data_IF_952378964212
#
_entry.id   IF_952378964212
#
_cell.length_a   1.000
_cell.length_b   1.000
_cell.length_c   1.000
_cell.angle_alpha   90.00
_cell.angle_beta   90.00
_cell.angle_gamma   90.00
#
_symmetry.space_group_name_H-M   'P 1'
#
loop_
_entity.id
_entity.type
_entity.pdbx_description
1 polymer ?
#
# COMPACT_ATOMS: atom_id res chain seq x y z
N UNK A 1 24.07 -13.87 35.40
CA UNK A 1 24.77 -12.75 35.20
C UNK A 1 24.97 -12.33 33.76
N UNK A 2 24.09 -11.99 32.82
CA UNK A 2 24.33 -11.70 31.80
C UNK A 2 25.99 -10.38 31.38
N UNK A 3 26.28 -10.82 30.33
CA UNK A 3 27.18 -9.80 29.88
C UNK A 3 26.52 -8.66 29.29
N UNK A 4 27.40 -7.02 29.72
CA UNK A 4 27.06 -5.73 29.49
C UNK A 4 26.68 -5.70 27.86
N UNK A 5 27.16 -7.16 27.18
CA UNK A 5 27.49 -6.80 25.51
C UNK A 5 26.33 -7.09 24.98
N UNK A 6 25.12 -7.57 26.05
CA UNK A 6 23.80 -8.00 25.20
C UNK A 6 22.35 -6.67 25.88
N UNK A 7 22.91 -6.10 26.29
CA UNK A 7 21.84 -4.50 26.43
C UNK A 7 22.22 -3.74 25.94
N UNK A 8 23.70 -3.69 24.80
CA UNK A 8 23.94 -2.85 24.21
C UNK A 8 22.91 -3.04 22.85
N UNK A 9 22.55 -4.08 21.90
CA UNK A 9 21.80 -4.71 21.14
C UNK A 9 20.59 -4.23 20.60
N UNK A 10 19.94 -3.33 22.05
CA UNK A 10 18.40 -2.89 22.13
C UNK A 10 18.14 -1.75 21.87
N UNK A 11 19.13 -0.82 21.62
CA UNK A 11 19.64 0.18 21.82
C UNK A 11 19.71 0.76 20.29
N UNK A 12 19.92 0.48 18.93
CA UNK A 12 19.78 1.32 17.88
C UNK A 12 18.71 1.63 17.23
N UNK A 13 18.05 1.04 17.45
CA UNK A 13 16.27 1.72 16.25
C UNK A 13 15.67 2.23 16.97
N UNK A 14 15.98 2.78 18.37
CA UNK A 14 15.13 3.81 18.52
C UNK A 14 15.38 4.98 19.20
N UNK A 15 16.74 5.59 19.01
CA UNK A 15 16.89 7.13 19.01
C UNK A 15 17.64 7.86 17.68
N UNK A 16 17.26 7.22 16.60
CA UNK A 16 17.46 8.35 15.72
C UNK A 16 16.34 8.50 14.77
N UNK A 17 15.33 7.98 15.74
CA UNK A 17 13.63 8.57 14.50
C UNK A 17 13.27 10.03 15.06
N UNK A 18 13.89 10.67 16.16
CA UNK A 18 13.54 12.01 16.32
C UNK A 18 13.96 13.39 15.85
N UNK A 19 15.07 13.01 14.71
CA UNK A 19 15.64 14.12 14.08
C UNK A 19 14.83 14.43 13.09
N UNK A 20 13.94 13.57 12.34
CA UNK A 20 13.02 13.81 11.27
C UNK A 20 11.73 14.16 11.81
N UNK A 21 11.93 15.66 12.33
CA UNK A 21 10.14 16.33 12.28
C UNK A 21 10.64 17.12 11.02
N UNK A 22 9.82 16.01 9.61
CA UNK A 22 10.02 16.82 8.17
C UNK A 22 8.38 18.33 8.47
N UNK A 23 8.91 18.86 9.96
CA UNK A 23 8.14 20.20 9.71
C UNK A 23 8.89 21.17 8.94
N UNK A 24 9.62 21.42 8.22
CA UNK A 24 10.67 22.18 7.29
C UNK A 24 11.17 21.64 5.95
N UNK A 25 10.44 20.94 5.46
CA UNK A 25 10.72 21.02 3.96
C UNK A 25 9.75 22.01 3.45
N UNK A 26 10.07 22.72 2.84
CA UNK A 26 9.86 23.61 2.07
C UNK A 26 8.65 22.83 1.31
N UNK A 27 7.48 22.89 0.70
CA UNK A 27 6.93 22.34 -0.54
C UNK A 27 7.92 21.98 -1.78
N UNK A 28 7.97 21.06 -1.94
CA UNK A 28 8.94 20.76 -3.25
C UNK A 28 8.07 20.67 -4.10
N UNK A 29 8.10 21.56 -5.52
CA UNK A 29 7.55 21.26 -6.39
C UNK A 29 6.60 20.09 -6.84
N UNK A 30 5.42 20.00 -7.46
CA UNK A 30 4.82 19.23 -7.87
C UNK A 30 5.61 18.51 -9.11
N UNK A 31 5.44 16.99 -9.32
CA UNK A 31 6.52 16.29 -10.27
C UNK A 31 5.24 15.58 -11.30
N UNK A 32 3.50 15.54 -10.78
CA UNK A 32 3.19 15.12 -11.38
C UNK A 32 3.15 13.29 -11.56
N UNK A 33 3.62 12.53 -10.91
CA UNK A 33 4.36 11.17 -10.43
C UNK A 33 3.00 10.57 -9.87
N UNK A 34 2.77 9.91 -10.71
CA UNK A 34 2.02 8.62 -9.83
C UNK A 34 3.03 7.16 -9.63
N UNK A 35 2.86 6.79 -8.66
CA UNK A 35 3.44 5.59 -8.31
C UNK A 35 2.02 4.68 -8.25
N UNK A 36 2.85 3.54 -9.30
CA UNK A 36 2.23 2.15 -8.86
C UNK A 36 2.62 0.88 -8.67
N UNK A 37 2.24 0.84 -6.79
CA UNK A 37 3.51 -1.05 -6.39
C UNK A 37 2.93 -1.97 -6.93
N UNK A 38 3.94 -2.48 -6.98
CA UNK A 38 3.74 -3.79 -7.84
C UNK A 38 4.77 -4.60 -7.40
N UNK A 39 5.41 -5.14 -6.24
CA UNK A 39 6.70 -6.17 -5.97
C UNK A 39 6.39 -7.19 -6.76
N UNK A 40 7.61 -6.99 -7.04
CA UNK A 40 8.24 -8.58 -8.46
C UNK A 40 8.22 -10.15 -7.44
N UNK A 41 7.86 -10.18 -6.30
CA UNK A 41 8.55 -11.10 -5.50
C UNK A 41 7.09 -11.24 -4.73
N UNK A 42 5.85 -10.54 -4.33
CA UNK A 42 4.91 -10.47 -3.67
C UNK A 42 3.93 -9.52 -3.92
N UNK A 43 2.65 -9.21 -3.75
CA UNK A 43 1.62 -8.55 -4.25
C UNK A 43 1.63 -7.62 -5.67
N UNK A 44 1.99 -8.95 -6.57
CA UNK A 44 1.70 -8.44 -7.96
C UNK A 44 0.07 -8.26 -8.24
N UNK A 45 -0.13 -7.24 -9.02
CA UNK A 45 -1.28 -7.23 -9.94
C UNK A 45 -1.77 -8.58 -10.75
N UNK A 46 -2.46 -9.21 -10.44
CA UNK A 46 -3.10 -10.67 -11.60
C UNK A 46 -3.40 -9.81 -12.71
N UNK A 47 -3.88 -8.47 -12.82
CA UNK A 47 -4.00 -7.80 -13.87
C UNK A 47 -3.66 -6.42 -14.36
N UNK A 48 -2.21 -6.23 -14.20
CA UNK A 48 -1.75 -5.54 -14.25
C UNK A 48 -1.86 -4.54 -15.79
N UNK A 49 -2.09 -5.39 -16.85
CA UNK A 49 -2.51 -4.39 -18.34
C UNK A 49 -3.60 -3.29 -18.37
N UNK A 50 -4.59 -3.98 -17.60
CA UNK A 50 -5.67 -3.37 -17.30
C UNK A 50 -5.74 -2.56 -16.36
N UNK A 51 -4.82 -2.16 -15.37
CA UNK A 51 -4.98 -1.42 -14.27
C UNK A 51 -3.45 -0.23 -15.09
N UNK A 52 -2.61 -0.70 -15.83
CA UNK A 52 -2.16 0.48 -16.29
C UNK A 52 -2.38 0.90 -17.66
N UNK A 53 -3.50 0.33 -18.37
CA UNK A 53 -4.35 1.01 -19.25
C UNK A 53 -5.34 2.10 -18.62
N UNK A 54 -5.98 2.03 -17.51
CA UNK A 54 -6.74 2.47 -17.00
C UNK A 54 -6.52 3.96 -16.23
N UNK A 55 -5.08 3.61 -15.61
CA UNK A 55 -4.44 4.78 -15.05
C UNK A 55 -3.79 5.91 -16.14
N UNK A 56 -2.91 4.81 -17.13
CA UNK A 56 -2.66 5.92 -18.42
C UNK A 56 -4.52 6.77 -18.99
N UNK A 57 -5.21 6.12 -19.52
CA UNK A 57 -6.68 6.65 -19.73
C UNK A 57 -6.68 7.69 -18.83
N UNK A 58 -7.08 7.35 -17.75
CA UNK A 58 -7.11 8.46 -16.72
C UNK A 58 -6.30 9.29 -16.72
N UNK A 59 -4.95 9.36 -16.49
CA UNK A 59 -3.99 10.39 -17.08
C UNK A 59 -4.10 11.64 -18.01
N UNK A 60 -4.54 10.63 -19.56
CA UNK A 60 -4.51 11.46 -20.59
C UNK A 60 -6.00 11.99 -20.40
N UNK A 61 -6.91 11.38 -19.74
CA UNK A 61 -8.18 12.18 -19.56
C UNK A 61 -8.22 13.73 -18.31
N UNK A 62 -7.22 13.51 -17.98
CA UNK A 62 -7.01 14.37 -16.71
C UNK A 62 -5.82 15.40 -17.83
N UNK A 63 -5.28 14.90 -18.71
CA UNK A 63 -4.68 16.09 -19.36
C UNK A 63 -5.37 17.25 -19.58
N UNK A 64 -6.66 17.29 -19.56
CA UNK A 64 -7.48 18.82 -19.52
C UNK A 64 -6.43 18.88 -17.29
N UNK A 65 -6.05 18.34 -16.83
CA UNK A 65 -4.80 19.11 -15.71
C UNK A 65 -3.31 19.93 -16.48
N UNK A 66 -3.82 19.72 -17.89
CA UNK A 66 -2.50 20.87 -18.55
C UNK A 66 -3.30 21.81 -18.72
N UNK A 67 -4.15 22.21 -18.22
CA UNK A 67 -3.99 23.98 -18.42
C UNK A 67 -4.17 24.52 -16.98
N UNK A 68 -3.96 24.04 -16.09
CA UNK A 68 -3.58 24.29 -14.56
C UNK A 68 -1.92 24.73 -14.47
N UNK A 69 -0.95 24.02 -15.09
CA UNK A 69 0.42 23.97 -14.52
C UNK A 69 0.77 25.55 -15.77
N UNK A 70 -0.36 26.21 -16.10
CA UNK A 70 0.68 27.45 -16.80
C UNK A 70 1.39 28.28 -16.83
N UNK A 71 1.84 27.71 -15.33
CA UNK A 71 3.43 28.34 -15.59
C UNK A 71 4.27 27.40 -15.27
N UNK A 72 4.96 27.54 -16.73
CA UNK A 72 6.09 27.04 -17.32
C UNK A 72 6.71 25.80 -16.78
N UNK A 73 6.71 25.31 -16.09
CA UNK A 73 7.06 24.11 -15.56
C UNK A 73 6.46 22.79 -15.63
N UNK A 74 4.85 22.43 -16.24
CA UNK A 74 4.04 21.22 -15.89
C UNK A 74 5.02 20.33 -16.79
N UNK A 75 5.41 19.69 -16.18
CA UNK A 75 6.06 18.15 -16.62
C UNK A 75 4.34 17.40 -16.49
N UNK A 76 4.32 16.40 -18.00
CA UNK A 76 3.29 16.00 -17.86
C UNK A 76 3.07 14.78 -16.61
N UNK A 77 2.01 14.25 -16.32
CA UNK A 77 1.76 13.51 -15.78
C UNK A 77 2.74 12.15 -15.59
N UNK A 78 3.64 11.63 -15.05
CA UNK A 78 3.80 10.28 -15.08
C UNK A 78 3.64 9.04 -14.67
N UNK A 79 3.38 8.03 -15.04
CA UNK A 79 2.83 6.89 -14.27
C UNK A 79 4.18 5.73 -14.37
N UNK A 80 4.70 5.78 -13.00
CA UNK A 80 5.97 4.53 -12.78
C UNK A 80 5.29 3.69 -11.86
N UNK A 81 5.97 2.24 -12.34
CA UNK A 81 5.82 1.37 -11.62
C UNK A 81 7.07 0.93 -10.44
N UNK A 82 6.15 0.74 -9.74
CA UNK A 82 7.53 0.34 -8.18
C UNK A 82 7.40 -1.32 -8.31
N UNK A 83 9.17 -1.73 -8.55
CA UNK A 83 8.96 -2.89 -7.96
C UNK A 83 9.71 -3.56 -6.90
N UNK A 84 9.94 -2.67 -6.08
CA UNK A 84 10.28 -2.92 -4.60
C UNK A 84 12.11 -4.15 -5.04
N UNK A 85 12.88 -3.65 -6.36
CA UNK A 85 13.98 -3.96 -6.47
C UNK A 85 15.46 -3.16 -6.70
N UNK A 86 14.40 -1.78 -5.83
CA UNK A 86 15.39 -0.90 -6.14
C UNK A 86 16.36 -0.98 -4.80
N UNK A 87 17.15 -0.20 -4.53
CA UNK A 87 17.77 0.22 -3.43
C UNK A 87 16.91 1.51 -2.63
N UNK A 88 17.69 1.21 -1.63
CA UNK A 88 17.16 2.14 -0.45
C UNK A 88 17.15 3.74 -0.89
N UNK A 89 17.94 4.43 -1.48
CA UNK A 89 18.03 5.81 -1.84
C UNK A 89 17.12 5.74 -3.41
N UNK A 90 17.19 4.92 -4.15
CA UNK A 90 16.29 5.04 -4.91
C UNK A 90 15.00 5.36 -4.54
N UNK A 91 14.58 4.44 -3.75
CA UNK A 91 13.16 3.64 -3.23
C UNK A 91 13.44 5.33 -2.37
N UNK A 92 13.66 6.05 -1.91
CA UNK A 92 13.47 6.87 -1.08
C UNK A 92 13.41 7.97 -2.61
N UNK A 93 14.13 8.66 -3.34
CA UNK A 93 14.05 9.73 -4.38
C UNK A 93 12.70 9.24 -5.02
N UNK A 94 12.14 8.02 -5.67
CA UNK A 94 11.29 7.95 -6.03
C UNK A 94 9.69 7.85 -5.31
N UNK A 95 9.60 7.55 -4.02
CA UNK A 95 8.84 8.37 -2.89
C UNK A 95 8.69 9.66 -2.73
N UNK A 96 10.01 10.21 -2.73
CA UNK A 96 9.76 11.94 -3.26
C UNK A 96 9.52 12.53 -3.55
N UNK A 97 9.56 11.83 -4.50
CA UNK A 97 8.91 12.42 -6.24
C UNK A 97 7.49 12.06 -6.09
N UNK A 98 6.81 11.71 -5.35
CA UNK A 98 5.13 10.97 -5.63
C UNK A 98 4.32 12.25 -5.20
N UNK A 99 3.08 11.83 -6.41
CA UNK A 99 2.24 12.96 -5.87
C UNK A 99 0.82 12.29 -5.53
N UNK A 100 0.83 11.06 -5.97
CA UNK A 100 -0.04 9.73 -5.76
C UNK A 100 0.49 8.08 -5.94
N UNK A 101 -0.10 7.18 -5.19
CA UNK A 101 0.74 6.29 -4.86
C UNK A 101 -0.63 5.49 -4.81
N UNK A 102 -0.46 3.87 -5.69
CA UNK A 102 -1.67 3.07 -5.86
C UNK A 102 -0.70 1.94 -5.15
N UNK A 103 -1.34 0.99 -4.23
CA UNK A 103 -0.87 -0.16 -3.93
C UNK A 103 -1.45 -0.90 -3.54
N UNK A 104 -0.99 -2.43 -3.61
CA UNK A 104 -1.92 -3.68 -2.53
C UNK A 104 -1.06 -3.61 -1.37
N UNK A 105 -1.98 -3.88 -0.14
CA UNK A 105 -1.69 -4.03 1.47
C UNK A 105 -0.32 -4.81 1.00
N UNK A 106 0.23 -3.93 2.14
CA UNK A 106 2.10 -4.32 2.53
C UNK A 106 2.92 -3.49 2.57
N UNK A 107 4.17 -3.80 3.24
CA UNK A 107 5.46 -3.45 3.18
C UNK A 107 5.58 -2.35 2.33
N UNK A 108 5.42 -2.42 1.02
CA UNK A 108 5.64 -1.16 0.16
C UNK A 108 5.23 0.25 0.33
N UNK A 109 4.21 -0.22 0.78
CA UNK A 109 3.53 1.28 1.48
C UNK A 109 3.77 2.10 2.54
N UNK A 110 4.78 1.48 3.15
CA UNK A 110 5.57 1.75 4.45
C UNK A 110 6.61 3.24 4.15
N UNK A 111 6.98 2.86 2.38
CA UNK A 111 7.60 3.95 1.86
C UNK A 111 6.91 5.47 1.21
N UNK A 112 5.89 5.56 1.95
CA UNK A 112 5.52 6.59 1.66
C UNK A 112 5.55 7.68 3.02
N UNK A 113 6.30 7.16 4.11
CA UNK A 113 6.62 8.66 4.91
C UNK A 113 7.77 9.40 4.50
N UNK A 114 8.64 8.97 2.88
CA UNK A 114 9.43 9.56 2.37
C UNK A 114 8.78 10.69 1.52
N UNK A 115 7.40 10.74 1.09
CA UNK A 115 6.61 11.55 0.80
C UNK A 115 7.10 13.17 1.47
N UNK A 116 7.67 14.23 1.11
CA UNK A 116 7.60 15.35 2.01
C UNK A 116 6.73 15.94 2.10
N UNK A 117 5.38 16.23 1.20
CA UNK A 117 4.75 17.01 0.86
C UNK A 117 3.43 16.42 0.81
N UNK A 118 2.02 17.15 0.18
CA UNK A 118 0.99 16.71 0.69
C UNK A 118 0.33 15.72 -0.90
N UNK A 119 0.14 14.32 -0.82
CA UNK A 119 0.11 13.72 -1.40
C UNK A 119 -0.96 12.59 -1.52
N UNK A 120 -1.44 11.66 -2.53
CA UNK A 120 -2.72 10.89 -2.46
C UNK A 120 -2.60 9.24 -2.35
N UNK A 121 -2.71 8.65 -1.10
CA UNK A 121 -2.46 7.34 -1.10
C UNK A 121 -3.79 6.49 -1.12
N UNK A 122 -3.59 5.59 -2.17
CA UNK A 122 -5.04 4.57 -1.97
C UNK A 122 -4.42 2.86 -1.76
N UNK A 123 -4.60 2.72 -0.64
CA UNK A 123 -4.40 1.20 -0.12
C UNK A 123 -5.21 0.42 -0.77
N UNK A 124 -5.57 -0.72 -1.66
CA UNK A 124 -6.23 -1.96 -2.16
C UNK A 124 -5.75 -2.96 -0.79
N UNK A 125 -7.03 -3.30 -0.07
CA UNK A 125 -6.57 -4.11 1.01
C UNK A 125 -8.59 -5.34 0.48
N UNK A 126 -8.62 -6.23 1.33
CA UNK A 126 -9.50 -6.96 1.17
C UNK A 126 -10.59 -7.30 2.27
N UNK A 127 -11.89 -7.62 2.39
CA UNK A 127 -12.41 -7.88 3.56
C UNK A 127 -11.54 -9.08 3.96
N UNK A 128 -11.67 -9.40 5.25
CA UNK A 128 -11.53 -11.08 5.80
C UNK A 128 -12.53 -12.00 5.54
N UNK A 129 -13.86 -11.45 5.47
CA UNK A 129 -15.65 -11.70 5.77
C UNK A 129 -15.87 -11.46 4.39
N UNK A 130 -17.13 -12.26 3.88
CA UNK A 130 -18.07 -11.88 2.47
C UNK A 130 -18.97 -11.14 2.99
N UNK A 131 -19.16 -10.61 4.61
CA UNK A 131 -20.25 -9.62 4.70
C UNK A 131 -19.62 -8.34 5.13
N UNK A 132 -18.33 -8.17 4.51
CA UNK A 132 -17.51 -7.01 4.16
C UNK A 132 -17.53 -6.12 6.06
N UNK A 133 -17.40 -7.02 7.18
CA UNK A 133 -17.08 -6.36 8.50
C UNK A 133 -15.75 -6.60 9.08
N UNK A 134 -15.06 -7.14 8.62
CA UNK A 134 -13.49 -7.49 8.97
C UNK A 134 -12.55 -7.14 8.05
N UNK A 135 -11.83 -5.97 8.20
CA UNK A 135 -10.77 -5.39 6.93
C UNK A 135 -10.01 -7.19 7.21
N UNK A 136 -9.25 -7.62 6.34
CA UNK A 136 -8.31 -7.97 5.68
C UNK A 136 -6.77 -6.95 5.62
N UNK A 137 -5.75 -7.32 6.82
CA UNK A 137 -4.72 -6.76 6.98
C UNK A 137 -4.35 -5.26 5.93
N UNK A 138 -4.44 -4.22 7.16
CA UNK A 138 -4.16 -3.24 6.35
C UNK A 138 -2.81 -2.48 6.61
N UNK A 139 -2.16 -1.73 6.16
CA UNK A 139 -1.24 -0.85 6.37
C UNK A 139 -1.56 0.08 7.98
N UNK A 140 -0.72 0.20 8.47
CA UNK A 140 -0.81 0.73 9.98
C UNK A 140 -1.39 2.28 9.57
N UNK A 141 -1.88 2.55 9.07
CA UNK A 141 -1.90 4.41 8.26
C UNK A 141 -1.88 5.40 9.38
N UNK A 142 -2.71 4.67 10.13
CA UNK A 142 -2.73 5.09 11.71
C UNK A 142 -1.07 6.18 12.32
N UNK A 143 -0.55 4.75 11.89
CA UNK A 143 0.79 4.92 12.35
C UNK A 143 1.84 5.75 11.30
N UNK A 144 1.35 5.43 10.25
CA UNK A 144 2.20 6.04 8.96
C UNK A 144 1.66 7.91 8.99
N UNK A 145 0.37 8.15 8.82
CA UNK A 145 -0.01 9.56 9.31
C UNK A 145 0.40 10.12 10.46
N UNK A 146 1.05 9.34 11.30
CA UNK A 146 1.48 9.96 13.08
C UNK A 146 2.90 10.59 12.07
N UNK A 147 3.73 10.14 11.45
CA UNK A 147 5.04 10.24 11.08
C UNK A 147 4.77 11.05 9.69
N UNK A 148 3.98 11.06 8.96
CA UNK A 148 3.60 11.60 7.44
C UNK A 148 2.39 12.38 7.34
N UNK A 149 1.61 13.63 8.01
CA UNK A 149 -0.09 14.17 8.16
C UNK A 149 -0.04 14.87 7.08
N UNK A 150 0.90 14.87 6.05
CA UNK A 150 0.16 15.75 4.85
C UNK A 150 0.03 14.28 3.71
N UNK A 151 -0.61 13.10 4.15
CA UNK A 151 -0.68 11.79 3.61
C UNK A 151 -2.28 12.32 3.44
N UNK A 152 -3.22 12.03 2.15
CA UNK A 152 -4.14 11.54 2.28
C UNK A 152 -4.39 10.15 1.95
N UNK A 153 -5.13 9.76 2.88
CA UNK A 153 -5.14 7.80 2.82
C UNK A 153 -6.81 7.63 1.97
N UNK A 154 -7.05 6.90 1.28
CA UNK A 154 -7.78 5.96 0.99
C UNK A 154 -7.41 4.29 1.25
N UNK A 155 -8.11 3.65 1.91
CA UNK A 155 -8.57 1.71 1.59
C UNK A 155 -9.71 1.58 0.51
N UNK A 156 -9.22 0.76 -0.72
CA UNK A 156 -9.92 0.44 -1.36
C UNK A 156 -10.22 -1.07 -0.99
N UNK A 157 -11.40 -1.30 -0.28
CA UNK A 157 -11.75 -2.99 -0.27
C UNK A 157 -12.16 -3.88 -1.19
N UNK A 158 -11.80 -4.52 -1.35
CA UNK A 158 -12.58 -5.64 -2.23
C UNK A 158 -13.24 -7.06 -1.32
N UNK A 159 -13.93 -7.31 -1.63
CA UNK A 159 -14.37 -8.37 -1.32
C UNK A 159 -13.87 -9.82 -1.38
N UNK A 160 -13.79 -10.61 -0.05
CA UNK A 160 -12.67 -12.18 -0.43
C UNK A 160 -13.31 -13.15 -1.08
N UNK A 161 -14.29 -13.15 -1.39
CA UNK A 161 -15.20 -14.29 -2.70
C UNK A 161 -14.13 -13.55 -4.20
N UNK A 162 -14.00 -12.31 -4.36
CA UNK A 162 -13.41 -12.37 -5.26
C UNK A 162 -12.27 -12.33 -5.65
N UNK A 163 -11.09 -12.15 -4.53
CA UNK A 163 -9.89 -13.14 -4.62
C UNK A 163 -9.97 -14.57 -4.63
N UNK A 164 -10.59 -15.31 -3.89
CA UNK A 164 -10.60 -16.57 -3.94
C UNK A 164 -11.21 -16.71 -5.14
N UNK A 165 -12.20 -16.12 -6.06
CA UNK A 165 -12.06 -16.44 -7.22
C UNK A 165 -11.29 -16.33 -8.37
N UNK A 166 -10.85 -15.61 -8.01
CA UNK A 166 -8.94 -15.02 -9.14
C UNK A 166 -7.84 -15.92 -8.95
N UNK A 167 -8.02 -16.83 -7.73
CA UNK A 167 -6.77 -17.47 -8.04
C UNK A 167 -7.27 -19.52 -7.51
N UNK A 168 -8.61 -19.46 -8.11
CA UNK A 168 -8.96 -20.61 -8.20
C UNK A 168 -7.77 -21.83 -9.02
N UNK A 169 -6.74 -21.59 -9.34
CA UNK A 169 -6.21 -22.86 -10.23
C UNK A 169 -5.67 -24.01 -9.37
N UNK A 170 -5.45 -24.08 -8.12
CA UNK A 170 -5.24 -25.05 -7.65
C UNK A 170 -6.28 -25.43 -5.82
N UNK A 171 -7.41 -24.53 -5.65
CA UNK A 171 -8.27 -24.18 -5.02
C UNK A 171 -9.40 -24.67 -5.09
N UNK A 172 -9.96 -25.15 -5.99
CA UNK A 172 -11.63 -25.48 -6.50
C UNK A 172 -11.83 -26.73 -5.19
N UNK A 173 -10.93 -27.39 -4.54
CA UNK A 173 -11.78 -28.12 -3.03
C UNK A 173 -12.32 -27.25 -1.74
N UNK A 174 -11.91 -26.06 -1.56
CA UNK A 174 -11.99 -25.43 -0.85
C UNK A 174 -13.44 -25.02 -0.26
N UNK A 175 -14.42 -25.85 0.21
CA UNK A 175 -15.47 -25.69 1.02
C UNK A 175 -14.98 -24.21 1.64
N UNK A 176 -16.26 -23.28 1.78
CA UNK A 176 -15.77 -21.64 2.68
C UNK A 176 -15.58 -22.24 3.79
N UNK A 177 -14.95 -22.88 4.48
CA UNK A 177 -14.21 -23.32 6.40
C UNK A 177 -14.05 -21.85 6.65
N UNK A 178 -14.74 -21.19 7.57
CA UNK A 178 -14.93 -20.26 7.63
C UNK A 178 -13.57 -20.32 8.90
N UNK A 179 -12.55 -19.34 9.29
CA UNK A 179 -11.53 -18.83 9.64
C UNK A 179 -11.86 -19.57 11.30
N UNK A 180 -11.13 -20.05 11.69
CA UNK A 180 -11.67 -20.98 13.12
C UNK A 180 -10.74 -19.61 13.85
N UNK A 181 -11.43 -19.96 15.12
CA UNK A 181 -11.05 -18.93 16.13
C UNK A 181 -9.10 -19.05 16.40
N UNK A 182 -8.94 -20.37 16.38
CA UNK A 182 -7.05 -20.90 16.44
C UNK A 182 -6.49 -20.33 15.12
N UNK A 183 -7.15 -20.17 13.73
CA UNK A 183 -6.79 -19.40 12.79
C UNK A 183 -6.40 -18.37 12.76
N UNK A 184 -7.02 -17.34 13.76
CA UNK A 184 -7.32 -16.31 13.89
C UNK A 184 -6.33 -15.88 15.18
N UNK A 185 -6.41 -16.44 16.26
CA UNK A 185 -4.95 -16.16 16.83
C UNK A 185 -4.13 -16.56 16.58
N UNK A 186 -3.58 -17.85 15.74
CA UNK A 186 -2.77 -18.35 15.06
C UNK A 186 -1.67 -16.91 14.31
N UNK A 187 -2.78 -16.78 13.12
CA UNK A 187 -2.59 -15.30 12.53
C UNK A 187 -2.02 -14.30 13.41
N UNK A 188 -2.80 -13.70 14.02
CA UNK A 188 -2.81 -12.50 14.75
C UNK A 188 -1.54 -12.47 15.81
N UNK A 189 -0.81 -13.90 15.85
CA UNK A 189 0.12 -13.96 16.95
C UNK A 189 1.68 -14.10 15.44
N UNK A 190 1.42 -14.69 14.36
CA UNK A 190 2.18 -14.18 13.13
C UNK A 190 2.57 -12.55 12.97
N UNK A 191 1.51 -12.00 13.44
CA UNK A 191 1.54 -10.25 13.05
C UNK A 191 1.60 -9.76 13.94
N UNK A 192 2.10 -10.23 15.38
CA UNK A 192 2.40 -9.48 16.56
C UNK A 192 3.57 -9.24 16.42
N UNK A 193 4.14 -7.69 16.64
CA UNK A 193 5.59 -7.60 16.00
C UNK A 193 6.81 -8.22 17.43
N UNK A 194 6.04 -8.16 18.52
CA UNK A 194 6.97 -8.88 20.04
C UNK A 194 6.48 -10.42 19.76
N UNK A 195 5.51 -10.75 19.40
CA UNK A 195 5.81 -12.34 18.88
C UNK A 195 7.11 -13.14 18.20
N UNK A 196 7.43 -13.74 18.88
CA UNK A 196 8.65 -14.76 17.47
C UNK A 196 7.81 -15.96 17.11
N UNK A 197 6.71 -15.66 16.54
CA UNK A 197 5.95 -16.62 15.95
C UNK A 197 5.96 -16.56 14.42
N UNK A 198 7.19 -17.21 13.49
CA UNK A 198 7.76 -17.29 12.67
C UNK A 198 6.05 -17.62 11.63
N UNK A 199 5.93 -17.20 10.16
CA UNK A 199 4.53 -18.18 9.46
C UNK A 199 5.38 -18.96 9.17
N UNK A 200 6.05 -19.52 9.31
CA UNK A 200 6.87 -21.59 8.85
C UNK A 200 6.49 -21.82 10.41
N UNK A 201 6.53 -20.93 11.35
CA UNK A 201 6.65 -22.18 12.82
C UNK A 201 4.66 -22.18 13.17
N UNK A 202 4.23 -21.80 12.13
CA UNK A 202 2.77 -21.75 12.43
C UNK A 202 1.55 -22.83 11.20
N UNK A 203 2.55 -22.52 10.58
CA UNK A 203 2.46 -23.14 8.63
C UNK A 203 1.54 -24.44 9.31
N UNK A 204 1.78 -25.18 9.42
CA UNK A 204 1.60 -26.95 9.67
C UNK A 204 0.29 -26.79 10.62
N UNK A 205 -0.36 -25.58 11.56
CA UNK A 205 -1.28 -26.01 12.47
C UNK A 205 -1.96 -25.04 11.90
N UNK A 206 -2.35 -24.29 10.69
CA UNK A 206 -3.12 -23.25 9.85
C UNK A 206 -4.58 -24.37 9.67
N UNK A 207 -5.42 -24.30 9.59
CA UNK A 207 -6.12 -24.97 8.56
C UNK A 207 -5.73 -24.45 7.33
N UNK A 208 -6.44 -25.85 6.59
CA UNK A 208 -5.95 -25.22 4.70
C UNK A 208 -6.60 -24.09 4.21
N UNK A 209 -8.14 -23.38 4.86
CA UNK A 209 -8.34 -22.78 4.59
C UNK A 209 -7.69 -21.11 5.38
N UNK A 210 -6.88 -21.24 6.48
CA UNK A 210 -6.02 -20.25 6.67
C UNK A 210 -5.20 -19.99 5.98
N UNK A 211 -4.22 -21.04 5.36
CA UNK A 211 -3.23 -21.29 4.51
C UNK A 211 -3.66 -20.69 3.17
N UNK A 212 -4.81 -20.77 2.43
CA UNK A 212 -4.94 -20.28 0.57
C UNK A 212 -5.61 -18.70 1.57
N UNK A 213 -6.18 -18.45 2.59
CA UNK A 213 -6.16 -17.02 2.75
C UNK A 213 -4.86 -16.06 2.76
N UNK A 214 -3.77 -17.13 3.42
CA UNK A 214 -2.44 -16.14 3.76
C UNK A 214 -1.95 -16.54 2.22
N UNK A 215 -1.86 -17.52 1.40
CA UNK A 215 -1.75 -17.43 -0.29
C UNK A 215 -3.00 -16.76 -1.18
N UNK A 216 -3.81 -16.09 -1.06
CA UNK A 216 -4.24 -15.27 -1.74
C UNK A 216 -3.88 -13.73 -1.07
N UNK A 217 -3.42 -13.48 0.01
CA UNK A 217 -2.75 -12.20 0.50
C UNK A 217 -0.98 -12.57 -0.02
N UNK A 218 -0.55 -13.35 -1.46
CA UNK A 218 0.67 -12.91 -1.80
C UNK A 218 0.35 -12.43 -2.95
N UNK A 219 -0.57 -12.67 -4.30
CA UNK A 219 -0.52 -11.48 -5.01
C UNK A 219 -1.83 -10.80 -4.75
N UNK A 220 -2.08 -9.46 -5.32
CA UNK A 220 -3.54 -8.90 -5.65
C UNK A 220 -4.30 -9.30 -6.39
N UNK A 221 -5.71 -9.30 -5.77
CA UNK A 221 -6.77 -10.02 -6.91
C UNK A 221 -6.62 -8.90 -8.04
N UNK A 222 -7.56 -9.07 -9.19
CA UNK A 222 -7.99 -8.21 -10.49
C UNK A 222 -8.57 -7.19 -9.59
N UNK A 223 -8.36 -5.61 -9.90
CA UNK A 223 -9.55 -4.80 -10.36
C UNK A 223 -10.31 -5.10 -11.17
N UNK A 224 -11.15 -5.15 -11.25
CA UNK A 224 -12.73 -4.60 -12.69
C UNK A 224 -12.65 -3.01 -12.06
N UNK A 225 -13.26 -2.92 -13.70
CA UNK A 225 -13.30 -1.43 -13.91
C UNK A 225 -14.55 -0.88 -13.10
N UNK A 226 -15.39 -1.12 -12.24
CA UNK A 226 -15.77 -0.42 -10.94
C UNK A 226 -14.78 0.24 -10.45
N UNK A 227 -14.28 -0.92 -9.88
CA UNK A 227 -13.10 -0.87 -8.95
C UNK A 227 -12.34 0.72 -9.39
N UNK A 228 -11.71 0.39 -10.78
CA UNK A 228 -10.67 1.42 -11.34
C UNK A 228 -11.36 3.10 -11.26
N UNK A 229 -12.88 2.89 -11.93
CA UNK A 229 -13.20 4.06 -11.77
C UNK A 229 -13.34 4.70 -10.44
N UNK A 230 -14.11 3.69 -9.38
CA UNK A 230 -13.70 4.53 -8.21
C UNK A 230 -12.14 4.93 -7.66
N UNK A 231 -11.66 3.98 -7.99
CA UNK A 231 -10.16 4.81 -7.29
C UNK A 231 -9.71 5.73 -8.15
N UNK A 232 -9.82 5.70 -9.78
CA UNK A 232 -9.08 7.23 -10.12
C UNK A 232 -10.68 8.45 -10.04
N UNK A 233 -11.41 8.60 -9.87
CA UNK A 233 -12.37 9.65 -9.16
C UNK A 233 -11.92 9.60 -8.14
N UNK A 234 -11.62 8.76 -7.45
CA UNK A 234 -10.93 9.80 -5.85
C UNK A 234 -9.92 10.04 -5.90
N UNK A 235 -8.58 9.29 -6.53
CA UNK A 235 -7.54 10.16 -6.81
C UNK A 235 -7.44 11.70 -7.52
N UNK A 236 -8.16 11.73 -8.48
CA UNK A 236 -8.94 12.92 -9.13
C UNK A 236 -9.30 14.22 -8.19
N UNK A 237 -10.03 13.80 -7.27
CA UNK A 237 -10.48 14.87 -6.33
C UNK A 237 -9.94 15.19 -5.19
N UNK A 238 -9.03 14.19 -4.87
CA UNK A 238 -8.01 14.40 -4.02
C UNK A 238 -6.85 15.08 -4.33
N UNK A 239 -6.01 14.92 -5.84
CA UNK A 239 -5.11 15.72 -6.13
C UNK A 239 -5.95 17.18 -6.38
N UNK A 240 -6.60 17.32 -7.16
CA UNK A 240 -7.67 18.68 -7.12
C UNK A 240 -7.80 19.48 -5.83
N UNK A 241 -8.01 19.02 -4.64
CA UNK A 241 -8.08 19.45 -3.34
C UNK A 241 -6.56 20.02 -3.24
N UNK A 242 -5.63 19.03 -3.68
CA UNK A 242 -4.24 19.49 -3.22
C UNK A 242 -3.57 20.75 -4.16
N UNK A 243 -4.68 21.59 -4.80
CA UNK A 243 -4.16 22.48 -5.78
C UNK A 243 -4.56 23.61 -5.28
N UNK A 244 -5.47 23.67 -4.45
CA UNK A 244 -5.97 24.67 -4.24
C UNK A 244 -5.15 25.40 -2.94
N UNK A 245 -4.54 24.74 -2.54
CA UNK A 245 -3.58 24.57 -0.90
C UNK A 245 -2.42 24.91 -1.09
N UNK A 246 -2.04 25.54 -2.32
CA UNK A 246 -0.23 25.49 -2.78
C UNK A 246 -0.14 27.50 -3.24
N UNK A 247 -1.86 28.37 -3.08
CA UNK A 247 -1.61 29.35 -3.44
C UNK A 247 -1.64 30.61 -1.96
N UNK A 248 -1.39 30.18 -1.13
CA UNK A 248 -1.61 31.03 0.34
C UNK A 248 -0.13 30.45 1.35
#
# INVERSE_FOLDING_TARGET
MATAAQQLRHVSWGLHVHLLRVSHFAEAPRTGVILLLERLRSRRWTNMPEILAALRGWLRSSNALGSVYAQEQARPAELVVFNGTEDAISTMELFARADAVLGYHGAGLANNIFIPRNACVVEVSLWLDTNGSEPWRETPHSRILSWNPRLHWRTHRLAIGRALEAFKSPMAGIKQTKMTSLDRTLLHDVHTPHKRTSLAGVWGKLSTGARDIIALAWDAPPLNRSDLEVITEWMSTCMSSLRGRSSG
#
